data_IF_067567133350
#
_entry.id   IF_067567133350
#
_cell.length_a   1.000
_cell.length_b   1.000
_cell.length_c   1.000
_cell.angle_alpha   90.00
_cell.angle_beta   90.00
_cell.angle_gamma   90.00
#
_symmetry.space_group_name_H-M   'P 1'
#
loop_
_entity.id
_entity.type
_entity.pdbx_description
1 polymer ?
#
# COMPACT_ATOMS: atom_id res chain seq x y z
N UNK A 1 -10.86 -16.70 20.92
CA UNK A 1 -9.76 -16.12 20.51
C UNK A 1 -9.85 -14.72 20.36
N UNK A 2 -9.81 -13.48 20.64
CA UNK A 2 -9.60 -12.46 20.50
C UNK A 2 -8.79 -11.72 18.99
N UNK A 3 -8.98 -11.91 18.31
CA UNK A 3 -8.46 -11.25 17.13
C UNK A 3 -8.18 -9.25 17.53
N UNK A 4 -7.37 -9.21 17.90
CA UNK A 4 -6.96 -7.54 18.16
C UNK A 4 -6.78 -7.29 16.91
N UNK A 5 -8.30 -6.54 16.28
CA UNK A 5 -8.00 -6.21 15.01
C UNK A 5 -8.05 -4.49 15.14
N UNK A 6 -6.54 -4.09 15.43
CA UNK A 6 -6.02 -2.67 15.03
C UNK A 6 -6.84 -1.84 13.92
N UNK A 7 -7.50 -1.75 13.61
CA UNK A 7 -8.02 -0.68 12.66
C UNK A 7 -7.01 0.39 12.39
N UNK A 8 -6.41 0.40 11.63
CA UNK A 8 -4.78 1.35 11.35
C UNK A 8 -5.57 2.55 11.29
N UNK A 9 -5.29 3.17 12.36
CA UNK A 9 -5.51 4.79 13.03
C UNK A 9 -4.33 5.27 11.72
N UNK A 10 -4.95 5.91 10.81
CA UNK A 10 -3.90 6.75 9.97
C UNK A 10 -3.46 7.98 10.96
N UNK A 11 -2.00 7.73 11.55
CA UNK A 11 -0.80 8.13 12.22
C UNK A 11 -0.15 8.88 11.24
N UNK A 12 -1.33 10.14 10.71
CA UNK A 12 -0.41 11.25 10.00
C UNK A 12 0.10 12.27 10.95
N UNK A 13 1.38 12.28 11.29
CA UNK A 13 2.04 13.15 12.12
C UNK A 13 2.13 14.26 11.36
N UNK A 14 0.99 15.41 11.46
CA UNK A 14 1.24 16.95 10.96
C UNK A 14 1.96 17.63 12.07
N UNK A 15 3.76 18.51 11.88
CA UNK A 15 3.94 18.99 12.46
C UNK A 15 3.23 19.89 11.07
N UNK A 16 2.08 21.20 11.44
CA UNK A 16 2.11 22.04 11.04
C UNK A 16 2.80 23.22 11.56
N UNK A 17 3.35 24.39 10.56
CA UNK A 17 2.75 25.49 10.84
C UNK A 17 1.92 26.22 9.90
N UNK A 18 1.15 27.27 10.40
CA UNK A 18 0.03 28.06 9.88
C UNK A 18 0.79 28.25 8.15
N UNK A 19 -0.10 28.35 7.47
CA UNK A 19 -0.63 29.32 6.80
C UNK A 19 -1.92 29.53 5.95
N UNK A 20 -1.97 30.82 5.74
CA UNK A 20 -3.38 31.52 5.73
C UNK A 20 -4.08 31.59 4.35
N UNK A 21 -5.00 30.78 4.36
CA UNK A 21 -6.55 31.18 3.59
C UNK A 21 -6.20 31.91 2.23
N UNK A 22 -6.96 30.64 1.43
CA UNK A 22 -7.36 31.49 -0.14
C UNK A 22 -7.17 31.05 -1.12
N UNK A 23 -8.55 30.28 -1.75
CA UNK A 23 -9.49 30.23 -3.51
C UNK A 23 -10.27 29.01 -3.32
N UNK A 24 -11.70 29.91 -3.30
CA UNK A 24 -12.87 28.98 -3.76
C UNK A 24 -12.39 28.81 -5.02
N UNK A 25 -13.30 27.41 -5.21
CA UNK A 25 -13.10 26.91 -6.58
C UNK A 25 -14.23 26.20 -6.74
N UNK A 26 -15.12 26.32 -7.94
CA UNK A 26 -16.46 26.19 -8.52
C UNK A 26 -16.80 25.07 -8.56
N UNK A 27 -17.96 24.41 -8.35
CA UNK A 27 -18.96 23.55 -8.79
C UNK A 27 -18.71 23.02 -9.99
N UNK A 28 -17.90 22.12 -11.18
CA UNK A 28 -18.59 22.04 -12.36
C UNK A 28 -18.42 20.02 -12.04
N UNK A 29 -19.20 19.12 -12.42
CA UNK A 29 -19.31 18.52 -12.98
C UNK A 29 -18.50 17.49 -13.82
N UNK A 30 -17.37 16.36 -12.72
CA UNK A 30 -16.34 15.31 -14.02
C UNK A 30 -18.15 14.33 -14.14
N UNK A 31 -18.44 14.01 -15.58
CA UNK A 31 -18.98 13.18 -15.84
C UNK A 31 -17.88 11.74 -15.94
N UNK A 32 -19.00 10.48 -15.34
CA UNK A 32 -18.18 9.27 -15.82
C UNK A 32 -18.84 8.82 -16.93
N UNK A 33 -17.78 9.09 -18.18
CA UNK A 33 -18.00 8.41 -19.00
C UNK A 33 -17.33 6.43 -18.65
N UNK A 34 -18.09 5.78 -19.19
CA UNK A 34 -17.98 4.06 -18.88
C UNK A 34 -17.81 4.28 -20.44
N UNK A 35 -16.17 3.50 -20.55
CA UNK A 35 -15.12 2.98 -21.54
C UNK A 35 -15.53 1.67 -20.94
N UNK A 36 -16.70 0.80 -21.46
CA UNK A 36 -16.75 -0.44 -21.45
C UNK A 36 -16.79 -1.04 -22.75
N UNK A 37 -14.90 -1.08 -23.10
CA UNK A 37 -15.24 -1.78 -24.67
C UNK A 37 -15.27 -3.35 -24.32
N UNK A 38 -16.03 -4.59 -24.20
CA UNK A 38 -16.54 -5.45 -24.09
C UNK A 38 -15.44 -6.00 -25.48
N UNK A 39 -14.40 -6.36 -25.61
CA UNK A 39 -13.68 -7.22 -26.90
C UNK A 39 -14.10 -8.13 -26.58
N UNK A 40 -15.13 -9.09 -27.61
CA UNK A 40 -15.39 -10.55 -27.62
C UNK A 40 -14.39 -10.77 -28.45
N UNK A 41 -13.37 -11.53 -28.53
CA UNK A 41 -12.40 -11.79 -28.94
C UNK A 41 -12.69 -13.84 -28.34
N UNK A 42 -13.17 -14.75 -29.41
CA UNK A 42 -13.46 -16.17 -29.65
C UNK A 42 -12.17 -16.54 -30.21
N UNK A 43 -10.92 -16.81 -29.31
CA UNK A 43 -10.23 -18.05 -29.94
C UNK A 43 -9.89 -18.71 -29.04
N UNK A 44 -10.02 -20.52 -30.03
CA UNK A 44 -10.12 -21.66 -29.77
C UNK A 44 -8.53 -21.59 -30.01
N UNK A 45 -7.58 -21.23 -29.15
CA UNK A 45 -5.98 -21.99 -29.21
C UNK A 45 -5.48 -22.33 -28.14
N UNK A 46 -4.70 -23.55 -28.12
CA UNK A 46 -4.13 -24.10 -27.15
C UNK A 46 -2.62 -23.63 -26.89
N UNK A 47 -2.00 -22.67 -25.92
CA UNK A 47 -0.68 -22.01 -25.56
C UNK A 47 -1.11 -20.79 -25.51
N UNK A 48 -1.93 -20.79 -24.03
CA UNK A 48 -1.76 -18.53 -23.75
C UNK A 48 -0.47 -19.23 -22.53
N UNK A 49 0.61 -18.29 -22.99
CA UNK A 49 1.64 -17.68 -22.62
C UNK A 49 0.23 -16.56 -21.30
N UNK A 50 0.18 -16.37 -20.23
CA UNK A 50 -0.57 -15.69 -19.34
C UNK A 50 0.20 -13.88 -19.50
N UNK A 51 0.21 -13.09 -20.10
CA UNK A 51 0.69 -11.99 -20.98
C UNK A 51 -0.66 -11.20 -19.44
N UNK A 52 -0.22 -10.71 -18.82
CA UNK A 52 -0.81 -10.31 -17.46
C UNK A 52 -0.85 -8.99 -17.77
N UNK A 53 -1.99 -8.60 -18.42
CA UNK A 53 -2.13 -7.28 -18.38
C UNK A 53 -1.65 -6.57 -17.52
N UNK A 54 -0.36 -5.06 -17.99
CA UNK A 54 0.18 -4.53 -16.60
C UNK A 54 -0.67 -3.15 -17.02
N UNK A 55 -1.82 -3.15 -16.59
CA UNK A 55 -2.54 -2.21 -16.75
C UNK A 55 -1.51 -1.37 -15.56
N UNK A 56 -1.10 -0.29 -16.84
CA UNK A 56 -0.27 0.95 -16.96
C UNK A 56 -1.23 2.48 -16.66
N UNK A 57 -1.96 2.03 -15.58
CA UNK A 57 -2.65 3.77 -14.99
C UNK A 57 -1.52 4.02 -14.09
N UNK A 58 -0.50 4.87 -14.80
CA UNK A 58 0.82 5.53 -14.38
C UNK A 58 0.88 5.77 -12.72
N UNK A 59 1.30 5.12 -11.74
CA UNK A 59 1.27 5.16 -10.28
C UNK A 59 0.69 4.11 -9.64
N UNK A 60 0.22 3.37 -10.40
CA UNK A 60 -0.75 1.69 -9.82
C UNK A 60 0.11 0.65 -9.72
N UNK A 61 0.27 0.08 -8.64
CA UNK A 61 0.28 -1.64 -8.66
C UNK A 61 -0.51 -2.31 -8.13
N UNK A 62 -1.19 -3.38 -8.48
CA UNK A 62 -1.78 -4.87 -8.04
C UNK A 62 -0.80 -5.54 -7.48
N UNK A 63 -0.62 -6.06 -6.36
CA UNK A 63 0.51 -6.76 -5.89
C UNK A 63 -0.63 -8.03 -4.87
N UNK A 64 -0.20 -9.06 -5.80
CA UNK A 64 -0.45 -10.56 -4.92
C UNK A 64 0.02 -11.61 -4.26
N UNK A 65 1.48 -10.67 -3.90
CA UNK A 65 2.84 -11.51 -2.54
C UNK A 65 3.52 -10.77 -2.71
N UNK A 66 4.39 -11.22 -2.01
CA UNK A 66 5.16 -10.47 -0.99
C UNK A 66 6.29 -9.35 -1.72
N UNK A 67 6.90 -10.35 -2.80
CA UNK A 67 8.00 -9.88 -4.18
C UNK A 67 7.40 -8.62 -4.81
N UNK A 68 5.71 -9.07 -5.38
CA UNK A 68 5.29 -7.72 -6.00
C UNK A 68 5.35 -6.56 -4.95
N UNK A 69 4.87 -6.34 -3.43
CA UNK A 69 4.75 -6.04 -2.98
C UNK A 69 6.11 -5.09 -2.30
N UNK A 70 6.82 -5.54 -2.04
CA UNK A 70 8.53 -5.05 -2.05
C UNK A 70 8.97 -4.55 -3.35
N UNK A 71 8.71 -4.91 -4.48
CA UNK A 71 8.88 -3.80 -5.55
C UNK A 71 8.24 -3.26 -6.00
N UNK A 72 7.16 -3.24 -5.71
CA UNK A 72 6.37 -1.78 -5.95
C UNK A 72 6.36 -0.72 -5.52
N UNK A 73 6.84 -0.96 -4.09
CA UNK A 73 6.90 0.24 -2.85
C UNK A 73 8.95 0.53 -3.20
N UNK A 74 9.34 0.00 -3.80
CA UNK A 74 11.01 0.42 -3.97
C UNK A 74 10.88 1.44 -4.89
N UNK A 75 9.74 1.06 -6.18
CA UNK A 75 9.73 1.52 -7.95
C UNK A 75 9.02 2.80 -6.97
N UNK A 76 10.54 4.12 -7.76
CA UNK A 76 10.12 5.73 -7.69
C UNK A 76 8.70 6.13 -8.33
N UNK A 77 8.08 5.47 -9.43
CA UNK A 77 7.12 5.53 -10.06
C UNK A 77 5.95 5.50 -9.36
N UNK A 78 5.83 4.75 -8.54
CA UNK A 78 4.64 3.95 -7.86
C UNK A 78 4.00 4.67 -6.67
N UNK A 79 2.71 5.19 -6.51
CA UNK A 79 2.24 6.27 -5.55
C UNK A 79 1.24 5.41 -4.85
N UNK A 80 0.50 4.23 -5.40
CA UNK A 80 -0.40 3.73 -5.10
C UNK A 80 -0.16 1.96 -5.23
N UNK A 81 -0.68 1.24 -4.34
CA UNK A 81 -0.01 -0.03 -3.90
C UNK A 81 -1.46 -0.55 -3.65
N UNK A 82 -2.34 -1.67 -4.52
CA UNK A 82 -3.29 -2.36 -4.61
C UNK A 82 -3.13 -4.21 -4.15
N UNK A 83 -3.74 -4.10 -2.81
CA UNK A 83 -2.90 -5.60 -1.94
C UNK A 83 -4.36 -5.81 -2.93
N UNK A 84 -4.77 -7.78 -3.45
CA UNK A 84 -5.18 -7.89 -4.14
C UNK A 84 -5.59 -9.46 -3.36
N UNK A 85 -4.80 -10.01 -2.77
CA UNK A 85 -4.87 -10.86 -1.99
C UNK A 85 -3.97 -10.90 -0.66
N UNK A 86 -4.02 -11.74 0.71
CA UNK A 86 -3.55 -12.13 1.59
C UNK A 86 -1.97 -11.89 1.73
N UNK A 87 -1.50 -11.45 2.21
CA UNK A 87 0.10 -11.05 1.83
C UNK A 87 1.26 -11.38 3.39
N UNK A 88 2.01 -11.90 3.35
CA UNK A 88 2.93 -12.49 4.08
C UNK A 88 4.03 -12.28 4.05
N UNK A 89 4.98 -10.83 4.23
CA UNK A 89 5.84 -10.83 3.34
C UNK A 89 6.85 -11.34 4.53
N UNK A 90 8.42 -11.68 3.97
CA UNK A 90 9.55 -12.49 3.84
C UNK A 90 10.25 -12.10 4.12
N UNK A 91 11.54 -11.75 4.12
CA UNK A 91 13.22 -11.50 4.12
C UNK A 91 13.54 -11.92 2.64
N UNK A 92 13.07 -13.14 2.07
CA UNK A 92 13.41 -12.98 0.86
C UNK A 92 12.80 -12.49 -0.15
N UNK A 93 11.47 -11.69 0.25
CA UNK A 93 11.02 -10.80 -0.96
C UNK A 93 11.93 -9.69 -1.39
N UNK A 94 12.36 -9.39 0.03
CA UNK A 94 13.58 -8.14 -0.44
C UNK A 94 14.42 -8.58 -1.31
N UNK A 95 14.71 -9.24 -1.62
CA UNK A 95 16.34 -9.84 -2.37
C UNK A 95 16.96 -8.92 -3.39
N UNK A 96 15.26 -8.34 -4.14
CA UNK A 96 15.84 -7.72 -5.43
C UNK A 96 15.90 -6.51 -5.00
N UNK A 97 16.05 -5.67 -4.02
CA UNK A 97 15.88 -4.40 -3.24
C UNK A 97 17.22 -3.84 -2.85
N UNK A 98 17.97 -2.81 -3.05
CA UNK A 98 18.69 -2.12 -2.09
C UNK A 98 18.18 -1.84 -0.40
N UNK A 99 18.55 -2.81 0.14
CA UNK A 99 18.32 -2.56 1.71
C UNK A 99 19.26 -1.72 2.46
N UNK A 100 18.38 -1.31 3.55
CA UNK A 100 17.58 0.02 3.93
C UNK A 100 17.04 1.00 2.95
N UNK A 101 16.09 0.42 1.68
CA UNK A 101 15.52 1.13 0.72
C UNK A 101 14.90 2.66 1.73
N UNK A 102 15.26 3.87 0.69
CA UNK A 102 14.62 5.06 1.09
C UNK A 102 13.44 5.63 0.72
N UNK A 103 12.40 5.56 1.22
CA UNK A 103 11.49 6.04 0.66
C UNK A 103 11.32 7.40 0.85
N UNK A 104 11.17 8.10 -0.24
CA UNK A 104 11.35 9.61 -0.50
C UNK A 104 10.04 10.04 -1.27
N UNK A 105 8.80 9.73 -1.43
CA UNK A 105 7.35 9.91 -1.44
C UNK A 105 6.42 9.52 -0.98
N UNK A 106 5.62 10.38 -0.93
CA UNK A 106 4.48 9.51 -0.41
C UNK A 106 3.67 8.23 -1.15
N UNK A 107 3.50 7.09 -0.52
CA UNK A 107 3.10 5.80 -0.90
C UNK A 107 1.84 5.18 -0.34
N UNK A 108 0.61 5.19 -0.92
CA UNK A 108 -0.70 4.42 0.03
C UNK A 108 -1.00 2.80 -0.78
N UNK A 109 -0.47 2.17 0.34
CA UNK A 109 -1.05 1.02 0.09
C UNK A 109 -2.72 0.40 0.41
N UNK A 110 -3.32 -0.19 -0.34
CA UNK A 110 -5.01 -0.16 -0.50
C UNK A 110 -5.41 -1.38 -0.65
N UNK A 111 -6.17 -1.89 0.48
CA UNK A 111 -6.52 -3.16 -0.62
C UNK A 111 -7.59 -2.85 -1.24
N UNK A 112 -8.05 -4.00 -2.19
CA UNK A 112 -8.62 -3.94 -3.07
C UNK A 112 -10.25 -3.85 -2.86
N UNK A 113 -10.53 -3.94 -2.33
CA UNK A 113 -12.12 -3.91 -1.52
C UNK A 113 -12.58 -3.20 -0.73
N UNK A 114 -13.37 -2.33 -0.54
CA UNK A 114 -13.61 -1.13 0.29
C UNK A 114 -14.38 -1.71 0.70
N UNK A 115 -15.22 -2.81 1.19
CA UNK A 115 -16.21 -3.99 2.33
C UNK A 115 -15.18 -4.28 3.02
N UNK A 116 -15.46 -4.30 4.40
CA UNK A 116 -14.64 -4.28 5.68
C UNK A 116 -14.67 -5.59 5.67
N UNK A 117 -15.31 -6.65 5.62
CA UNK A 117 -15.68 -8.01 5.90
C UNK A 117 -14.97 -8.61 4.72
N UNK A 118 -14.66 -8.25 3.64
CA UNK A 118 -13.74 -8.31 2.58
C UNK A 118 -12.16 -8.34 2.43
N UNK A 119 -11.75 -7.39 3.57
CA UNK A 119 -10.55 -6.71 3.51
C UNK A 119 -9.33 -7.60 3.48
N UNK A 120 -8.08 -7.48 3.06
CA UNK A 120 -7.10 -8.57 3.06
C UNK A 120 -6.24 -8.56 3.92
N UNK A 121 -5.34 -8.79 4.26
CA UNK A 121 -4.23 -9.11 5.50
C UNK A 121 -3.04 -8.46 5.08
N UNK A 122 -2.34 -8.08 4.95
CA UNK A 122 -1.06 -7.38 5.12
C UNK A 122 -0.38 -7.98 6.17
N UNK A 123 0.28 -9.06 6.15
CA UNK A 123 1.13 -9.36 7.79
C UNK A 123 3.01 -8.93 7.18
N UNK A 124 3.19 -8.22 8.04
CA UNK A 124 4.81 -7.45 8.02
C UNK A 124 5.63 -8.56 8.63
N UNK A 125 5.19 -10.08 9.35
CA UNK A 125 5.76 -10.53 9.93
C UNK A 125 7.15 -9.87 10.55
N UNK A 126 6.97 -8.74 11.08
CA UNK A 126 8.09 -8.66 11.85
C UNK A 126 9.83 -8.13 11.16
N UNK A 127 9.42 -8.52 9.73
CA UNK A 127 10.26 -8.01 9.13
C UNK A 127 10.93 -6.48 9.41
N UNK A 128 12.55 -6.39 9.59
CA UNK A 128 12.99 -5.24 10.09
C UNK A 128 14.18 -4.13 9.28
N UNK A 129 13.99 -2.99 9.08
CA UNK A 129 14.98 -2.58 8.41
C UNK A 129 14.93 -2.37 6.63
N UNK A 130 13.47 -2.54 6.14
CA UNK A 130 13.31 -2.97 4.88
C UNK A 130 13.31 -1.43 4.03
N UNK A 131 12.12 -0.58 4.89
CA UNK A 131 11.76 0.83 4.20
C UNK A 131 12.48 1.29 5.28
N UNK A 132 13.18 3.02 5.14
CA UNK A 132 13.02 4.11 6.25
C UNK A 132 12.24 5.21 5.00
N UNK A 133 11.89 5.61 6.07
CA UNK A 133 10.72 6.85 5.62
C UNK A 133 12.00 7.83 5.85
N UNK A 134 11.96 8.54 4.32
CA UNK A 134 12.27 9.92 4.28
C UNK A 134 11.48 11.66 4.88
N UNK A 135 12.19 12.54 4.94
CA UNK A 135 11.74 13.52 5.76
C UNK A 135 10.10 14.40 4.92
N UNK A 136 9.31 14.10 5.79
CA UNK A 136 8.19 14.67 5.20
C UNK A 136 7.04 13.66 4.46
N UNK A 137 7.64 12.24 4.38
CA UNK A 137 7.33 11.66 3.50
C UNK A 137 6.05 10.76 4.52
N UNK A 138 5.04 10.22 3.81
CA UNK A 138 4.22 9.16 4.23
C UNK A 138 3.83 7.91 3.80
N UNK A 139 3.78 6.98 4.19
CA UNK A 139 3.43 5.59 4.12
C UNK A 139 2.25 5.47 4.73
N UNK A 140 1.30 5.50 3.87
CA UNK A 140 -0.43 5.21 4.25
C UNK A 140 -1.48 3.89 3.82
N UNK A 141 -1.80 3.48 4.95
CA UNK A 141 -2.33 2.17 5.00
C UNK A 141 -3.83 2.45 4.94
N UNK A 142 -4.78 1.62 3.75
CA UNK A 142 -5.93 1.86 3.49
C UNK A 142 -6.82 0.64 3.43
N UNK A 143 -7.75 0.54 3.87
CA UNK A 143 -8.75 -1.04 3.43
C UNK A 143 -8.53 -2.05 3.11
N UNK A 144 -7.24 -2.14 4.90
CA UNK A 144 -6.72 -3.80 4.88
C UNK A 144 -6.83 -4.01 5.95
N UNK A 145 -6.13 -4.93 6.70
CA UNK A 145 -5.92 -5.50 7.78
C UNK A 145 -4.10 -5.25 8.32
N UNK A 146 -3.38 -4.94 8.78
CA UNK A 146 -2.19 -5.27 9.19
C UNK A 146 -2.19 -6.28 10.33
N UNK A 147 -0.74 -6.91 10.31
CA UNK A 147 -0.45 -8.00 11.04
C UNK A 147 0.82 -7.99 11.36
N UNK A 148 1.15 -8.22 12.41
CA UNK A 148 3.12 -8.18 13.07
C UNK A 148 3.55 -7.43 12.74
N UNK A 149 3.27 -6.22 13.01
CA UNK A 149 3.96 -5.03 11.98
C UNK A 149 4.84 -3.98 13.40
N UNK A 150 4.46 -4.38 14.58
CA UNK A 150 5.28 -4.06 15.71
C UNK A 150 5.42 -5.47 16.48
N UNK A 151 6.73 -5.79 17.73
CA UNK A 151 6.73 -6.80 18.96
C UNK A 151 5.96 -6.02 20.34
N UNK A 152 6.67 -4.63 20.17
CA UNK A 152 5.77 -4.13 21.42
C UNK A 152 4.79 -2.58 21.47
N UNK A 153 4.34 -1.89 22.54
CA UNK A 153 3.71 -0.54 22.67
C UNK A 153 4.67 0.38 22.68
N UNK A 154 4.34 0.92 21.39
CA UNK A 154 5.62 2.27 21.26
C UNK A 154 5.54 3.44 22.25
N UNK A 155 4.57 3.31 23.26
CA UNK A 155 3.94 4.06 24.10
C UNK A 155 4.55 3.57 25.44
N UNK A 156 5.30 2.64 25.64
CA UNK A 156 6.15 2.05 26.71
C UNK A 156 7.37 2.55 26.86
N UNK A 157 7.59 3.88 27.34
CA UNK A 157 9.23 3.93 27.34
C UNK A 157 9.47 3.03 28.78
N UNK A 158 10.16 1.17 28.43
CA UNK A 158 10.40 0.97 29.17
C UNK A 158 11.56 1.89 30.27
N UNK A 159 11.35 2.63 31.26
CA UNK A 159 11.91 3.03 32.11
C UNK A 159 13.00 2.41 33.20
N UNK A 160 14.41 1.98 32.56
CA UNK A 160 15.04 1.15 33.61
C UNK A 160 15.38 1.68 34.49
N UNK A 161 14.73 1.32 35.45
CA UNK A 161 15.40 2.56 36.79
C UNK A 161 16.74 1.43 36.66
N UNK A 162 17.58 2.50 37.38
CA UNK A 162 19.17 2.05 37.91
C UNK A 162 18.86 1.17 38.88
#
# INVERSE_FOLDING_TARGET
>A
MIADIITAISVVFFLLPNLTAGHSCNSRACKYESNMQLSMASHKGPGRELVVAIDSTAGRRNCANGLQFATAVADQSVEEVFITSDITLKESDWSNVSLPFRLMRNVTVRGFNENRDSWFVLDINYVKNKIQLGAGVALVFRFLVINHWREDPQFMVRMHGK
#
